data_IF_664973680602
#
_entry.id   IF_664973680602
#
_cell.length_a   1.000
_cell.length_b   1.000
_cell.length_c   1.000
_cell.angle_alpha   90.00
_cell.angle_beta   90.00
_cell.angle_gamma   90.00
#
_symmetry.space_group_name_H-M   'P 1'
#
loop_
_entity.id
_entity.type
_entity.pdbx_description
1 polymer ?
#
# COMPACT_ATOMS: atom_id res chain seq x y z
N UNK A 1 -16.61 6.84 -22.12
CA UNK A 1 -15.96 5.19 -21.96
C UNK A 1 -14.81 5.59 -23.22
N UNK A 2 -14.67 6.12 -24.07
CA UNK A 2 -13.07 6.25 -24.99
C UNK A 2 -12.13 7.17 -24.45
N UNK A 3 -12.59 8.20 -23.59
CA UNK A 3 -11.35 8.95 -22.85
C UNK A 3 -10.71 7.75 -21.22
N UNK A 4 -11.32 7.30 -20.64
CA UNK A 4 -10.72 6.26 -19.93
C UNK A 4 -10.18 5.28 -20.17
N UNK A 5 -10.28 4.39 -21.57
CA UNK A 5 -9.60 3.49 -22.37
C UNK A 5 -8.36 4.60 -22.62
N UNK A 6 -8.22 5.53 -23.33
CA UNK A 6 -6.97 6.39 -22.94
C UNK A 6 -6.25 6.57 -22.07
N UNK A 7 -6.22 7.17 -20.90
CA UNK A 7 -6.13 7.32 -19.83
C UNK A 7 -5.78 5.77 -19.45
N UNK A 8 -5.97 4.72 -19.52
CA UNK A 8 -5.42 3.22 -19.24
C UNK A 8 -4.31 3.43 -20.02
N UNK A 9 -4.43 3.02 -21.24
CA UNK A 9 -3.27 2.93 -22.46
C UNK A 9 -2.18 3.59 -21.91
N UNK A 10 -2.60 5.22 -21.75
CA UNK A 10 -1.26 6.31 -21.36
C UNK A 10 -0.51 5.65 -20.11
N UNK A 11 -1.38 5.44 -19.19
CA UNK A 11 -0.86 4.76 -17.74
C UNK A 11 0.13 3.17 -18.06
N UNK A 12 -0.39 2.29 -18.80
CA UNK A 12 0.22 1.20 -19.11
C UNK A 12 1.49 1.70 -19.92
N UNK A 13 1.21 2.48 -21.32
CA UNK A 13 3.18 2.95 -21.96
C UNK A 13 3.69 3.53 -20.56
N UNK A 14 3.55 4.84 -19.48
CA UNK A 14 4.01 4.93 -18.46
C UNK A 14 4.82 4.01 -18.10
N UNK A 15 3.98 3.24 -17.32
CA UNK A 15 4.68 1.79 -16.83
C UNK A 15 5.44 1.25 -17.36
N UNK A 16 5.38 1.07 -18.66
CA UNK A 16 6.51 -0.32 -19.59
C UNK A 16 7.72 0.84 -20.00
N UNK A 17 7.56 2.26 -19.80
CA UNK A 17 8.65 2.70 -19.45
C UNK A 17 9.51 3.30 -18.65
N UNK A 18 8.60 3.07 -17.09
CA UNK A 18 9.50 2.95 -16.37
C UNK A 18 10.08 1.92 -15.97
N UNK A 19 9.21 0.87 -16.37
CA UNK A 19 10.05 -1.20 -15.92
C UNK A 19 11.24 -0.94 -17.39
N UNK A 20 11.36 -0.36 -18.43
CA UNK A 20 12.10 -0.26 -19.18
C UNK A 20 13.58 -0.15 -18.19
N UNK A 21 13.19 1.23 -17.78
CA UNK A 21 14.39 2.17 -17.35
C UNK A 21 14.85 1.48 -16.58
N UNK A 22 14.19 1.52 -15.25
CA UNK A 22 14.47 0.54 -13.98
C UNK A 22 15.00 -0.47 -14.58
N UNK A 23 15.17 -1.70 -15.71
CA UNK A 23 14.99 -2.74 -15.66
C UNK A 23 16.57 -2.77 -16.04
N UNK A 24 16.82 -1.68 -17.01
CA UNK A 24 18.43 -1.30 -17.17
C UNK A 24 18.94 -0.85 -16.30
N UNK A 25 18.85 -0.03 -15.49
CA UNK A 25 19.55 0.81 -14.56
C UNK A 25 20.13 -0.52 -13.05
N UNK A 26 18.89 -1.07 -13.32
CA UNK A 26 19.23 -2.10 -11.96
C UNK A 26 20.25 -3.68 -12.33
N UNK A 27 20.27 -3.96 -13.73
CA UNK A 27 21.22 -4.95 -14.37
C UNK A 27 22.41 -4.56 -14.14
N UNK A 28 22.41 -2.64 -14.52
CA UNK A 28 24.24 -2.67 -14.22
C UNK A 28 24.82 -2.33 -12.58
N UNK A 29 23.92 -2.30 -12.26
CA UNK A 29 23.81 -2.38 -10.37
C UNK A 29 23.30 -3.19 -9.33
N UNK A 30 23.42 -4.27 -9.18
CA UNK A 30 23.56 -5.23 -8.31
C UNK A 30 23.17 -4.86 -6.75
N UNK A 31 23.96 -3.91 -6.40
CA UNK A 31 23.95 -3.63 -5.36
C UNK A 31 22.35 -2.56 -4.63
N UNK A 32 22.04 -1.98 -5.71
CA UNK A 32 20.87 -1.12 -5.56
C UNK A 32 19.60 -2.04 -5.22
N UNK A 33 19.71 -3.16 -6.65
CA UNK A 33 18.34 -4.30 -5.97
C UNK A 33 18.60 -4.77 -4.76
N UNK A 34 19.70 -5.11 -4.35
CA UNK A 34 19.44 -5.75 -2.71
C UNK A 34 19.10 -4.94 -1.84
N UNK A 35 19.71 -3.81 -1.72
CA UNK A 35 19.68 -2.40 -1.10
C UNK A 35 17.68 -2.23 -1.24
N UNK A 36 17.42 -1.96 -2.47
CA UNK A 36 16.02 -1.45 -2.51
C UNK A 36 14.89 -3.19 -1.91
N UNK A 37 15.60 -4.24 -1.83
CA UNK A 37 14.49 -5.19 -1.84
C UNK A 37 14.61 -4.96 0.17
N UNK A 38 15.46 -4.68 0.49
CA UNK A 38 15.81 -4.81 2.20
C UNK A 38 14.96 -3.64 2.50
N UNK A 39 14.71 -2.38 1.60
CA UNK A 39 14.34 -1.14 2.29
C UNK A 39 13.01 -0.96 2.37
N UNK A 40 12.40 -2.45 0.95
CA UNK A 40 10.95 -2.87 0.46
C UNK A 40 10.44 -3.42 1.68
N UNK A 41 11.17 -4.59 2.60
CA UNK A 41 10.90 -5.16 3.24
C UNK A 41 10.47 -4.28 4.76
N UNK A 42 11.38 -3.68 4.97
CA UNK A 42 11.57 -3.09 6.38
C UNK A 42 10.33 -2.06 6.22
N UNK A 43 10.32 -1.32 5.25
CA UNK A 43 9.24 -0.08 4.70
C UNK A 43 7.90 -0.97 4.79
N UNK A 44 7.59 -2.21 4.19
CA UNK A 44 6.20 -3.44 4.52
C UNK A 44 5.92 -3.47 5.45
N UNK A 45 7.22 -3.83 6.69
CA UNK A 45 6.42 -4.22 8.06
C UNK A 45 6.58 -2.81 8.85
N UNK A 46 7.09 -1.88 8.94
CA UNK A 46 6.64 -0.81 9.43
C UNK A 46 4.49 -0.05 9.03
N UNK A 47 4.35 -0.19 7.65
CA UNK A 47 3.34 0.36 6.80
C UNK A 47 2.42 -0.79 7.17
N UNK A 48 2.85 -2.20 7.35
CA UNK A 48 1.76 -3.09 8.00
C UNK A 48 1.47 -2.56 9.47
N UNK A 49 2.45 -2.54 9.98
CA UNK A 49 2.58 -1.95 11.96
C UNK A 49 1.21 -0.53 12.03
N UNK A 50 1.45 0.04 11.31
CA UNK A 50 0.74 1.33 11.05
C UNK A 50 -0.72 1.08 10.91
N UNK A 51 -1.08 -0.13 9.46
CA UNK A 51 -2.23 -0.47 9.42
C UNK A 51 -2.79 -1.16 10.35
N UNK A 52 -2.30 -2.02 11.31
CA UNK A 52 -2.94 -2.51 12.17
C UNK A 52 -3.30 -1.75 13.54
N UNK A 53 -2.29 -0.64 13.99
CA UNK A 53 -2.81 0.31 14.91
C UNK A 53 -4.29 1.19 14.46
N UNK A 54 -4.37 1.71 13.05
CA UNK A 54 -5.49 2.13 12.54
C UNK A 54 -6.64 1.06 12.98
N UNK A 55 -6.19 0.08 12.58
CA UNK A 55 -7.11 -1.28 12.59
C UNK A 55 -7.63 -1.08 14.31
N UNK A 56 -6.80 -1.46 14.98
CA UNK A 56 -7.51 -2.02 16.29
C UNK A 56 -7.77 -0.42 16.98
N UNK A 57 -7.13 1.21 16.84
CA UNK A 57 -7.99 2.77 17.04
C UNK A 57 -9.25 2.22 16.55
N UNK A 58 -9.79 2.15 15.62
CA UNK A 58 -11.16 1.61 15.22
C UNK A 58 -11.99 0.84 15.94
N UNK A 59 -11.41 -0.18 15.98
CA UNK A 59 -12.21 -1.26 16.90
C UNK A 59 -12.57 -0.66 18.15
N UNK A 60 -11.71 0.22 19.04
CA UNK A 60 -11.78 0.53 19.82
C UNK A 60 -12.59 1.45 20.01
N UNK A 61 -12.73 2.27 19.08
CA UNK A 61 -13.88 3.73 19.16
C UNK A 61 -15.47 2.94 18.60
N UNK A 62 -15.67 1.75 18.15
CA UNK A 62 -16.56 1.32 18.09
C UNK A 62 -16.70 0.48 19.12
N UNK A 63 -16.30 -0.17 20.19
CA UNK A 63 -16.02 -0.86 21.52
C UNK A 63 -17.00 0.34 22.59
N UNK A 64 -16.03 1.48 22.51
CA UNK A 64 -16.68 2.23 23.53
C UNK A 64 -18.03 3.05 23.34
N UNK A 65 -18.35 3.40 22.03
CA UNK A 65 -19.34 3.59 21.47
C UNK A 65 -21.00 2.11 21.82
N UNK A 66 -20.18 1.24 21.88
CA UNK A 66 -21.38 -0.07 22.08
C UNK A 66 -21.47 -0.10 23.52
N UNK A 67 -20.18 0.19 24.61
CA UNK A 67 -20.44 0.52 25.76
C UNK A 67 -21.47 1.79 26.46
N UNK A 68 -20.87 2.65 25.56
CA UNK A 68 -21.82 4.10 26.34
C UNK A 68 -23.18 3.94 26.03
N UNK A 69 -24.14 3.21 26.93
CA UNK A 69 -25.92 3.40 26.27
C UNK A 69 -26.57 4.65 26.69
N UNK A 70 -25.91 5.88 26.34
CA UNK A 70 -26.21 7.21 26.46
C UNK A 70 -25.42 8.73 26.05
N UNK A 71 -25.01 7.65 24.26
CA UNK A 71 -24.24 9.03 23.66
C UNK A 71 -25.72 9.65 22.86
N UNK A 72 -25.23 11.04 22.75
CA UNK A 72 -25.90 12.05 21.70
C UNK A 72 -25.94 11.51 20.61
N UNK A 73 -26.69 11.37 19.81
CA UNK A 73 -27.10 10.88 18.29
C UNK A 73 -25.88 11.71 17.16
N UNK A 74 -25.61 12.71 17.53
CA UNK A 74 -24.88 13.33 17.33
C UNK A 74 -23.67 13.41 16.94
N UNK A 75 -23.40 12.56 18.52
CA UNK A 75 -21.11 12.08 18.65
C UNK A 75 -21.18 10.57 18.04
N UNK A 76 -22.48 9.77 18.58
CA UNK A 76 -22.27 8.51 17.43
C UNK A 76 -21.94 8.47 16.11
N UNK A 77 -22.84 9.55 15.80
CA UNK A 77 -22.44 9.47 14.04
C UNK A 77 -21.28 9.82 13.76
N UNK A 78 -20.90 11.06 14.38
CA UNK A 78 -19.14 11.73 14.55
C UNK A 78 -17.98 10.38 14.79
N UNK A 79 -17.99 9.74 15.48
CA UNK A 79 -17.31 8.62 16.28
C UNK A 79 -17.42 7.09 14.71
N UNK A 80 -18.74 7.27 14.69
CA UNK A 80 -18.73 6.17 13.85
C UNK A 80 -18.19 6.42 12.69
N UNK A 81 -18.12 7.37 11.79
CA UNK A 81 -17.66 8.24 10.81
C UNK A 81 -16.02 8.30 10.79
N UNK A 82 -16.01 8.50 12.41
CA UNK A 82 -13.71 8.59 12.21
C UNK A 82 -13.38 7.02 12.28
N UNK A 83 -14.33 6.02 12.80
CA UNK A 83 -13.79 4.57 12.50
C UNK A 83 -13.65 4.18 11.26
N UNK A 84 -15.22 4.62 10.40
CA UNK A 84 -15.21 4.31 9.00
C UNK A 84 -13.63 4.97 8.14
N UNK A 85 -13.51 5.94 8.59
CA UNK A 85 -12.76 6.70 8.07
C UNK A 85 -11.40 5.97 8.39
N UNK A 86 -10.62 5.60 9.92
CA UNK A 86 -9.73 4.65 9.98
C UNK A 86 -9.26 3.46 9.59
N UNK A 87 -10.38 2.27 9.42
CA UNK A 87 -10.77 1.73 8.03
C UNK A 87 -10.43 1.93 7.11
N UNK A 88 -10.71 2.66 6.26
CA UNK A 88 -10.41 2.93 4.98
C UNK A 88 -8.61 3.50 4.81
N UNK A 89 -8.26 4.19 6.01
CA UNK A 89 -7.24 4.45 5.93
C UNK A 89 -5.78 3.51 5.92
N UNK A 90 -6.35 2.45 6.82
CA UNK A 90 -5.76 1.12 7.35
C UNK A 90 -5.91 0.17 6.02
N UNK A 91 -6.83 0.35 5.51
CA UNK A 91 -7.00 -0.63 4.26
C UNK A 91 -6.05 0.13 2.54
N UNK A 92 -5.57 1.27 3.03
CA UNK A 92 -5.08 1.97 1.90
C UNK A 92 -3.39 1.46 2.37
N UNK A 93 -3.37 1.36 3.75
CA UNK A 93 -1.95 0.94 4.00
C UNK A 93 -1.94 -0.81 3.76
N UNK A 94 -2.77 -1.28 3.94
CA UNK A 94 -2.60 -2.84 3.39
C UNK A 94 -2.40 -2.62 1.91
N UNK A 95 -3.25 -2.43 0.90
CA UNK A 95 -2.81 -1.99 -0.42
C UNK A 95 -1.39 -2.00 -0.37
N UNK A 96 -0.77 -1.02 -0.13
CA UNK A 96 0.65 0.00 -0.22
C UNK A 96 1.88 -1.03 0.24
N UNK A 97 1.45 -1.65 1.29
CA UNK A 97 2.54 -2.91 1.79
C UNK A 97 1.82 -4.18 0.77
N UNK A 98 1.13 -4.48 0.26
CA UNK A 98 0.55 -5.24 -0.60
C UNK A 98 1.44 -5.09 -2.26
N UNK A 99 1.53 -3.72 -2.63
CA UNK A 99 2.36 -3.41 -3.70
C UNK A 99 3.69 -3.47 -3.44
N UNK A 100 4.14 -3.03 -2.29
CA UNK A 100 5.46 -3.46 -2.02
C UNK A 100 5.98 -4.61 -1.94
N UNK A 101 5.34 -5.54 -1.33
CA UNK A 101 5.54 -7.11 -1.88
C UNK A 101 5.91 -7.73 -3.00
N UNK A 102 4.94 -7.12 -3.80
CA UNK A 102 4.84 -6.96 -5.12
C UNK A 102 6.19 -6.56 -6.21
N UNK A 103 6.35 -5.28 -6.14
CA UNK A 103 7.37 -5.07 -6.09
C UNK A 103 8.71 -5.79 -5.72
N UNK A 104 9.08 -6.31 -4.71
CA UNK A 104 9.91 -6.92 -3.81
C UNK A 104 10.20 -7.94 -4.70
N UNK A 105 9.13 -9.30 -5.16
CA UNK A 105 8.90 -10.02 -5.72
C UNK A 105 9.68 -9.81 -7.66
N UNK A 106 9.37 -8.74 -8.37
CA UNK A 106 9.34 -8.19 -9.59
C UNK A 106 10.78 -7.64 -9.61
N UNK A 107 11.44 -6.86 -8.51
CA UNK A 107 12.89 -6.88 -8.40
C UNK A 107 13.52 -8.45 -8.14
N UNK A 108 12.85 -9.30 -7.78
CA UNK A 108 13.27 -10.85 -7.84
C UNK A 108 13.89 -11.69 -9.14
N UNK A 109 12.71 -11.06 -10.32
CA UNK A 109 12.59 -12.11 -11.86
C UNK A 109 13.68 -10.71 -12.53
N UNK A 110 13.84 -9.70 -12.21
CA UNK A 110 15.12 -8.83 -12.70
C UNK A 110 16.87 -9.78 -12.87
N UNK A 111 17.16 -10.25 -11.10
CA UNK A 111 18.18 -10.84 -11.22
C UNK A 111 18.28 -12.17 -11.77
N UNK A 112 17.57 -12.64 -11.84
CA UNK A 112 17.32 -14.23 -12.67
C UNK A 112 17.49 -13.98 -14.15
N UNK A 113 17.24 -13.17 -14.58
CA UNK A 113 17.58 -12.76 -16.18
C UNK A 113 18.53 -12.58 -16.31
N UNK A 114 19.63 -12.11 -15.50
CA UNK A 114 20.89 -11.62 -15.74
C UNK A 114 21.99 -12.99 -15.95
N UNK A 115 21.30 -14.10 -15.55
CA UNK A 115 22.03 -15.35 -15.59
C UNK A 115 22.10 -16.56 -16.43
N UNK A 116 21.00 -15.73 -17.14
CA UNK A 116 20.19 -16.63 -18.63
C UNK A 116 21.13 -15.53 -19.72
#
# INVERSE_FOLDING_TARGET
>A
MKKLYRALCMICTAIDCILYAARNYCIENDWVVSGAKKLLVIGGIFIAICSAMLWHASAFMQEQLAIAGHLDPAEMVATTKASAMLNTKAAMLGVTAALMNGLFYWLGTLNNLKDD
#
